data_IF_578758977495
#
_entry.id   IF_578758977495
#
_cell.length_a   1.000
_cell.length_b   1.000
_cell.length_c   1.000
_cell.angle_alpha   90.00
_cell.angle_beta   90.00
_cell.angle_gamma   90.00
#
_symmetry.space_group_name_H-M   'P 1'
#
loop_
_entity.id
_entity.type
_entity.pdbx_description
1 polymer ?
#
# COMPACT_ATOMS: atom_id res chain seq x y z
N UNK A 1 16.05 -39.76 -0.79
CA UNK A 1 15.15 -39.20 -1.38
C UNK A 1 14.75 -37.63 -1.38
N UNK A 2 16.06 -36.45 -1.35
CA UNK A 2 15.77 -35.42 -1.30
C UNK A 2 15.17 -34.49 -2.24
N UNK A 3 14.44 -33.83 -2.09
CA UNK A 3 14.17 -32.58 -2.65
C UNK A 3 13.60 -31.64 -2.15
N UNK A 4 14.68 -30.67 -1.72
CA UNK A 4 14.56 -29.20 -1.20
C UNK A 4 14.29 -28.51 -2.37
N UNK A 5 13.15 -27.66 -2.70
CA UNK A 5 12.83 -26.89 -3.21
C UNK A 5 13.96 -25.42 -3.23
N UNK A 6 14.54 -25.64 -4.30
CA UNK A 6 15.95 -24.74 -4.12
C UNK A 6 14.75 -22.94 -4.25
N UNK A 7 15.28 -21.77 -3.56
CA UNK A 7 15.21 -20.74 -3.31
C UNK A 7 15.76 -19.97 -5.04
N UNK A 8 14.99 -19.81 -5.69
CA UNK A 8 15.59 -19.34 -6.84
C UNK A 8 16.22 -17.66 -7.06
N UNK A 9 17.50 -18.16 -7.02
CA UNK A 9 18.92 -17.14 -7.51
C UNK A 9 18.35 -16.19 -8.18
N UNK A 10 18.53 -14.75 -7.54
CA UNK A 10 18.76 -13.46 -8.75
C UNK A 10 18.32 -13.02 -9.58
N UNK A 11 17.70 -12.79 -9.66
CA UNK A 11 16.56 -12.07 -11.56
C UNK A 11 17.29 -10.70 -11.52
N UNK A 12 17.56 -9.88 -12.00
CA UNK A 12 18.25 -8.21 -11.80
C UNK A 12 16.67 -8.10 -11.20
N UNK A 13 16.37 -7.46 -10.39
CA UNK A 13 14.88 -6.46 -9.73
C UNK A 13 14.75 -6.00 -11.01
N UNK A 14 13.35 -5.91 -11.36
CA UNK A 14 12.64 -5.73 -12.75
C UNK A 14 11.68 -4.57 -12.08
N UNK A 15 12.60 -3.24 -11.98
CA UNK A 15 11.42 -2.14 -11.39
C UNK A 15 10.19 -2.48 -11.59
N UNK A 16 8.95 -2.46 -10.75
CA UNK A 16 7.46 -2.34 -11.08
C UNK A 16 6.88 -1.73 -12.10
N UNK A 17 6.25 -2.08 -12.73
CA UNK A 17 5.22 -1.32 -13.97
C UNK A 17 4.31 -0.94 -13.52
N UNK A 18 3.78 -1.84 -12.52
CA UNK A 18 2.24 -1.54 -12.12
C UNK A 18 2.04 -0.80 -10.66
N UNK A 19 0.92 -0.56 -10.33
CA UNK A 19 0.71 -0.55 -8.80
C UNK A 19 0.85 -1.39 -7.78
N UNK A 20 0.14 -2.98 -8.44
CA UNK A 20 0.13 -4.03 -8.02
C UNK A 20 1.65 -4.39 -7.50
N UNK A 21 2.55 -4.84 -8.66
CA UNK A 21 3.63 -5.46 -8.28
C UNK A 21 4.87 -4.06 -7.54
N UNK A 22 4.79 -2.76 -7.65
CA UNK A 22 4.96 -2.13 -6.46
C UNK A 22 4.53 -1.57 -4.98
N UNK A 23 3.25 -2.35 -4.92
CA UNK A 23 2.51 -2.94 -3.64
C UNK A 23 3.03 -4.26 -3.27
N UNK A 24 3.54 -5.03 -3.97
CA UNK A 24 4.72 -6.67 -3.43
C UNK A 24 5.76 -6.02 -3.05
N UNK A 25 6.36 -5.23 -4.19
CA UNK A 25 8.01 -4.45 -3.51
C UNK A 25 7.69 -3.90 -2.31
N UNK A 26 7.20 -3.04 -2.29
CA UNK A 26 6.92 -2.16 -1.21
C UNK A 26 6.64 -3.13 0.25
N UNK A 27 5.56 -3.76 0.30
CA UNK A 27 5.17 -4.58 1.42
C UNK A 27 6.01 -5.58 1.65
N UNK A 28 7.29 -6.08 1.02
CA UNK A 28 8.08 -7.09 0.82
C UNK A 28 9.84 -6.12 1.38
N UNK A 29 9.56 -4.86 1.88
CA UNK A 29 10.48 -3.78 2.68
C UNK A 29 9.80 -3.95 4.05
N UNK A 30 10.89 -4.27 5.01
CA UNK A 30 10.24 -4.49 6.39
C UNK A 30 10.29 -2.78 7.28
N UNK A 31 10.58 -2.40 6.62
CA UNK A 31 10.48 -0.52 7.65
C UNK A 31 8.92 0.03 6.84
N UNK A 32 8.39 -0.52 5.72
CA UNK A 32 7.34 -0.05 4.99
C UNK A 32 6.66 -0.98 5.92
N UNK A 33 6.43 -2.14 5.91
CA UNK A 33 5.24 -2.98 6.25
C UNK A 33 5.00 -2.67 7.31
N UNK A 34 6.55 -2.66 8.50
CA UNK A 34 5.80 -1.66 9.99
C UNK A 34 5.35 -0.76 9.90
N UNK A 35 5.34 0.13 8.93
CA UNK A 35 4.76 1.46 8.98
C UNK A 35 3.86 1.38 8.76
N UNK A 36 3.21 0.99 7.76
CA UNK A 36 1.74 0.57 7.30
C UNK A 36 0.49 -0.43 7.87
N UNK A 37 1.20 -1.21 8.41
CA UNK A 37 0.83 -1.34 9.59
C UNK A 37 0.38 -0.75 10.76
N UNK A 38 1.21 0.13 11.26
CA UNK A 38 1.20 0.95 12.70
C UNK A 38 0.28 2.26 11.99
N UNK A 39 0.25 2.46 10.90
CA UNK A 39 -0.82 3.61 10.29
C UNK A 39 -1.84 3.18 10.03
N UNK A 40 -2.79 1.58 9.67
CA UNK A 40 -3.80 1.22 9.13
C UNK A 40 -4.28 0.61 10.98
N UNK A 41 -3.37 0.79 12.01
CA UNK A 41 -4.38 -0.04 13.12
C UNK A 41 -4.01 1.29 13.84
N UNK A 42 -3.23 2.36 14.37
CA UNK A 42 -2.90 3.66 14.99
C UNK A 42 -4.10 5.03 14.71
N UNK A 43 -4.09 4.58 12.78
CA UNK A 43 -4.77 6.02 11.99
C UNK A 43 -5.55 5.56 11.33
N UNK A 44 -6.08 4.74 11.04
CA UNK A 44 -7.24 3.83 10.16
C UNK A 44 -6.50 4.58 8.67
N UNK A 45 -5.73 4.41 8.46
CA UNK A 45 -5.12 4.59 7.18
C UNK A 45 -5.25 3.51 6.48
N UNK A 46 -5.83 3.60 4.87
CA UNK A 46 -5.64 3.02 3.86
C UNK A 46 -4.67 2.58 3.10
N UNK A 47 -3.85 1.51 3.31
CA UNK A 47 -2.32 1.05 3.03
C UNK A 47 -2.29 1.18 1.67
N UNK A 48 -3.70 0.72 0.94
CA UNK A 48 -3.28 0.95 -0.69
C UNK A 48 -3.35 2.36 -1.20
N UNK A 49 -4.48 3.36 -0.62
CA UNK A 49 -3.70 4.76 -1.08
C UNK A 49 -2.24 5.02 -0.45
N UNK A 50 -1.62 4.59 0.87
CA UNK A 50 -0.70 5.19 0.98
C UNK A 50 0.42 4.58 -0.18
N UNK A 51 0.03 3.22 -0.67
CA UNK A 51 1.05 2.77 -1.70
C UNK A 51 0.65 3.13 -2.91
N UNK A 52 -0.22 4.24 -2.98
CA UNK A 52 -0.49 4.90 -4.32
C UNK A 52 -0.31 5.95 -4.34
N UNK A 53 -0.05 6.65 -3.06
CA UNK A 53 0.76 7.95 -2.76
C UNK A 53 2.33 7.58 -3.47
N UNK A 54 2.84 6.52 -2.86
CA UNK A 54 4.23 5.95 -3.12
C UNK A 54 4.34 5.36 -4.11
N UNK A 55 3.55 5.13 -5.16
CA UNK A 55 4.12 4.54 -6.49
C UNK A 55 3.43 6.20 -7.29
N UNK A 56 2.84 6.65 -7.44
CA UNK A 56 2.27 7.82 -8.33
C UNK A 56 3.67 8.90 -8.22
N UNK A 57 3.98 9.05 -9.86
CA UNK A 57 4.82 9.78 -10.05
C UNK A 57 4.81 11.38 -10.30
N UNK A 58 3.39 12.23 -10.05
CA UNK A 58 2.91 13.28 -9.68
C UNK A 58 2.15 14.02 -8.71
N UNK A 59 2.29 15.19 -8.55
CA UNK A 59 1.73 15.49 -7.26
C UNK A 59 0.30 15.60 -6.69
N UNK A 60 -0.33 14.92 -5.76
CA UNK A 60 -2.11 15.09 -5.69
C UNK A 60 -2.28 16.26 -5.63
N UNK A 61 -3.11 16.84 -6.27
CA UNK A 61 -4.47 17.71 -5.75
C UNK A 61 -5.31 17.40 -4.21
N UNK A 62 -5.55 18.02 -3.59
CA UNK A 62 -6.70 17.54 -2.69
C UNK A 62 -8.09 16.86 -3.37
N UNK A 63 -8.53 17.07 -4.46
CA UNK A 63 -9.40 17.08 -5.69
C UNK A 63 -9.38 15.41 -5.85
N UNK A 64 -7.56 14.99 -6.34
CA UNK A 64 -7.69 14.04 -6.90
C UNK A 64 -7.45 12.93 -5.58
N UNK A 65 -6.80 13.33 -4.36
CA UNK A 65 -6.71 12.48 -3.24
C UNK A 65 -8.15 12.24 -3.02
N UNK A 66 -9.33 13.09 -2.70
CA UNK A 66 -10.43 12.82 -2.24
C UNK A 66 -11.33 11.83 -3.37
N UNK A 67 -10.85 12.19 -4.68
CA UNK A 67 -11.53 10.82 -5.72
C UNK A 67 -10.92 9.51 -5.72
N UNK A 68 -9.48 9.71 -5.39
CA UNK A 68 -9.06 8.15 -4.96
C UNK A 68 -9.71 7.10 -3.88
N UNK A 69 -9.97 8.18 -2.70
CA UNK A 69 -10.87 7.96 -1.33
C UNK A 69 -12.11 7.50 -1.44
N UNK A 70 -12.77 8.16 -2.42
CA UNK A 70 -14.37 7.67 -2.94
C UNK A 70 -14.26 6.15 -4.11
N UNK A 71 -13.03 6.22 -4.35
CA UNK A 71 -13.08 4.79 -5.61
C UNK A 71 -13.06 3.87 -4.64
N UNK A 72 -12.19 3.98 -3.19
CA UNK A 72 -11.40 2.91 -2.93
C UNK A 72 -12.87 2.39 -1.99
N UNK A 73 -13.61 3.50 -1.58
CA UNK A 73 -14.32 3.09 -0.21
C UNK A 73 -15.10 2.44 -0.15
N UNK A 74 -16.23 2.06 -1.69
CA UNK A 74 -16.51 0.66 -1.70
C UNK A 74 -16.29 -0.66 -1.67
N UNK A 75 -15.10 -0.47 -1.77
CA UNK A 75 -14.01 -1.96 -1.62
C UNK A 75 -13.55 -2.30 -0.32
N UNK A 76 -13.32 -0.86 0.54
CA UNK A 76 -12.57 -0.81 1.61
C UNK A 76 -13.95 -1.04 2.81
N UNK A 77 -14.77 -0.25 2.05
CA UNK A 77 -15.85 -0.61 3.43
C UNK A 77 -16.72 -2.13 3.46
N UNK A 78 -17.21 -2.37 1.84
CA UNK A 78 -17.73 -3.74 1.68
C UNK A 78 -17.55 -5.00 2.18
N UNK A 79 -15.92 -5.18 2.14
CA UNK A 79 -14.85 -6.05 1.90
C UNK A 79 -13.81 -6.08 2.79
N UNK A 80 -12.52 -5.18 2.90
CA UNK A 80 -11.14 -5.04 3.42
C UNK A 80 -11.68 -5.28 4.87
N UNK A 81 -12.59 -4.08 5.30
CA UNK A 81 -12.43 -3.91 7.03
C UNK A 81 -13.51 -4.74 7.75
N UNK A 82 -14.38 -5.58 7.03
CA UNK A 82 -15.45 -6.62 7.21
C UNK A 82 -13.69 -8.13 7.69
N UNK A 83 -13.18 -8.25 6.01
CA UNK A 83 -12.41 -9.59 6.30
C UNK A 83 -11.20 -9.35 7.00
N UNK A 84 -10.73 -7.77 7.67
CA UNK A 84 -9.75 -7.75 8.58
C UNK A 84 -10.26 -8.16 10.00
N UNK A 85 -11.39 -7.41 10.09
CA UNK A 85 -12.07 -7.67 11.63
C UNK A 85 -12.25 -9.05 11.76
N UNK A 86 -12.65 -10.18 11.02
CA UNK A 86 -12.62 -11.39 10.86
C UNK A 86 -11.37 -12.32 10.91
N UNK A 87 -10.62 -11.62 10.57
CA UNK A 87 -9.39 -12.52 10.23
C UNK A 87 -9.24 -12.19 11.85
N UNK A 88 -9.03 -10.84 12.58
CA UNK A 88 -8.50 -10.33 14.07
C UNK A 88 -8.75 -11.66 14.65
N UNK A 89 -10.35 -12.00 14.77
CA UNK A 89 -11.41 -12.55 15.58
C UNK A 89 -10.81 -14.17 15.60
N UNK A 90 -10.32 -14.38 14.11
CA UNK A 90 -9.98 -16.11 13.86
C UNK A 90 -7.97 -16.22 14.47
N UNK A 91 -7.58 -15.69 14.94
CA UNK A 91 -5.88 -15.48 15.00
C UNK A 91 -5.68 -17.17 15.58
N UNK A 92 -6.61 -17.73 16.46
CA UNK A 92 -6.35 -18.91 16.83
C UNK A 92 -6.76 -20.07 16.10
N UNK A 93 -7.34 -19.80 14.94
CA UNK A 93 -7.93 -20.77 13.97
C UNK A 93 -6.98 -20.99 12.88
N UNK A 94 -5.89 -21.66 12.95
CA UNK A 94 -5.25 -21.45 11.37
C UNK A 94 -5.77 -21.15 10.12
N UNK A 95 -6.62 -22.44 10.17
CA UNK A 95 -7.21 -22.71 8.59
C UNK A 95 -8.28 -21.42 8.07
N UNK A 96 -8.82 -20.70 9.30
CA UNK A 96 -9.60 -20.05 9.00
C UNK A 96 -9.07 -18.50 9.03
N UNK A 97 -8.05 -18.09 9.67
CA UNK A 97 -6.86 -17.26 9.33
C UNK A 97 -6.29 -17.17 8.34
N UNK A 98 -5.82 -18.05 7.77
CA UNK A 98 -5.39 -18.49 6.24
C UNK A 98 -6.42 -17.52 5.13
N UNK A 99 -7.36 -18.50 5.02
CA UNK A 99 -8.57 -18.67 4.04
C UNK A 99 -8.53 -16.85 4.52
N UNK A 100 -9.14 -16.08 5.28
CA UNK A 100 -9.55 -14.72 5.74
C UNK A 100 -8.26 -13.79 5.16
N UNK A 101 -7.23 -14.11 5.20
CA UNK A 101 -6.04 -13.19 4.77
C UNK A 101 -5.73 -13.60 3.18
N UNK A 102 -6.01 -14.70 2.44
CA UNK A 102 -5.87 -14.63 1.32
C UNK A 102 -7.30 -14.03 0.52
N UNK A 103 -8.62 -13.89 1.66
CA UNK A 103 -10.03 -13.07 0.96
C UNK A 103 -9.14 -11.82 1.13
N UNK A 104 -8.85 -10.97 2.40
CA UNK A 104 -7.91 -9.85 2.24
C UNK A 104 -7.60 -9.44 1.42
N UNK A 105 -6.47 -10.16 1.36
CA UNK A 105 -5.43 -9.95 -0.26
C UNK A 105 -5.99 -9.76 -1.35
N UNK A 106 -7.19 -10.39 -2.11
CA UNK A 106 -7.52 -10.39 -3.00
C UNK A 106 -8.34 -9.34 -2.93
N UNK A 107 -9.27 -8.65 -2.05
CA UNK A 107 -9.89 -7.21 -1.78
C UNK A 107 -9.27 -6.16 -1.67
N UNK A 108 -7.86 -6.12 -1.29
CA UNK A 108 -6.88 -5.21 -1.26
C UNK A 108 -6.23 -5.30 -2.80
N UNK A 109 -6.01 -6.62 -3.38
CA UNK A 109 -6.28 -6.13 -5.18
C UNK A 109 -6.72 -5.52 -5.85
N UNK A 110 -8.59 -6.16 -5.46
CA UNK A 110 -9.50 -4.86 -6.33
C UNK A 110 -9.64 -3.42 -6.01
N UNK A 111 -8.93 -2.92 -4.62
CA UNK A 111 -8.79 -1.84 -4.62
C UNK A 111 -7.98 -1.00 -5.02
N UNK A 112 -6.97 -1.62 -5.62
CA UNK A 112 -5.68 -1.33 -6.07
C UNK A 112 -5.49 -1.13 -7.46
N UNK A 113 -6.57 -2.26 -7.92
CA UNK A 113 -7.13 -2.31 -9.20
C UNK A 113 -7.61 -1.22 -9.82
N UNK A 114 -8.83 -0.32 -9.04
CA UNK A 114 -9.82 0.41 -9.07
C UNK A 114 -8.78 1.90 -8.90
N UNK A 115 -7.49 1.34 -7.90
CA UNK A 115 -6.77 3.47 -7.86
C UNK A 115 -5.80 3.23 -8.57
N UNK A 116 -5.52 2.25 -9.08
CA UNK A 116 -4.53 2.22 -10.75
C UNK A 116 -5.49 2.66 -11.96
N UNK A 117 -6.80 2.28 -11.91
CA UNK A 117 -7.58 3.09 -13.26
C UNK A 117 -7.83 4.66 -13.22
N UNK A 118 -7.55 5.50 -11.85
CA UNK A 118 -7.59 7.03 -11.82
C UNK A 118 -6.04 7.59 -11.67
N UNK A 119 -5.56 6.86 -11.46
CA UNK A 119 -3.73 7.26 -11.55
C UNK A 119 -2.99 6.79 -13.10
N UNK A 120 -2.46 8.11 -13.94
CA UNK A 120 -2.32 8.30 -14.99
C UNK A 120 -1.21 6.80 -14.94
N UNK A 121 -0.94 6.27 -16.42
CA UNK A 121 0.25 5.70 -16.69
C UNK A 121 1.01 6.57 -16.64
N UNK A 122 2.16 6.50 -16.50
CA UNK A 122 3.19 7.38 -16.63
C UNK A 122 4.75 6.39 -17.19
N UNK A 123 5.28 6.91 -18.20
CA UNK A 123 6.88 6.06 -18.72
C UNK A 123 8.09 6.11 -18.12
N UNK A 124 9.06 5.53 -18.16
CA UNK A 124 9.81 5.06 -17.07
C UNK A 124 11.01 5.94 -16.57
N UNK A 125 10.66 7.35 -15.97
CA UNK A 125 11.33 8.29 -15.58
C UNK A 125 11.37 7.80 -13.82
N UNK A 126 12.85 8.38 -13.66
CA UNK A 126 12.87 8.42 -11.94
C UNK A 126 11.56 9.29 -11.40
N UNK A 127 10.79 9.19 -9.79
CA UNK A 127 10.00 9.71 -9.18
C UNK A 127 10.98 10.26 -8.41
N UNK A 128 10.78 11.17 -7.81
CA UNK A 128 11.41 12.58 -6.63
C UNK A 128 10.87 11.81 -4.91
N UNK A 129 11.70 11.73 -4.69
CA UNK A 129 11.30 11.54 -3.16
C UNK A 129 10.67 12.43 -2.94
N UNK A 130 10.41 13.82 -3.43
CA UNK A 130 9.78 14.86 -2.77
C UNK A 130 8.39 14.59 -3.48
N UNK A 131 8.07 14.32 -4.41
CA UNK A 131 6.55 14.00 -5.15
C UNK A 131 6.04 12.83 -3.92
N UNK A 132 6.88 12.10 -3.77
CA UNK A 132 5.76 10.79 -2.28
C UNK A 132 5.92 11.35 -1.05
N UNK A 133 6.62 11.99 -1.07
CA UNK A 133 6.26 12.67 0.43
C UNK A 133 5.03 13.79 0.15
N UNK A 134 4.79 14.29 -0.78
CA UNK A 134 3.59 15.78 -0.90
C UNK A 134 2.33 14.54 -1.26
N UNK A 135 2.68 13.56 -1.66
CA UNK A 135 1.14 13.12 -1.61
C UNK A 135 0.57 11.77 -0.57
N UNK A 136 1.94 11.52 0.06
CA UNK A 136 1.56 11.11 1.81
C UNK A 136 0.98 12.19 2.74
N UNK A 137 1.40 13.32 2.58
CA UNK A 137 1.24 15.00 3.75
C UNK A 137 -0.10 15.16 2.98
N UNK A 138 -0.71 15.33 1.55
CA UNK A 138 -1.81 15.36 1.16
C UNK A 138 -2.97 14.60 1.75
N UNK A 139 -2.96 13.07 1.76
CA UNK A 139 -3.43 12.34 1.84
C UNK A 139 -3.61 12.24 3.43
N UNK A 140 -2.56 12.40 4.58
CA UNK A 140 -2.85 12.59 5.88
C UNK A 140 -3.62 14.07 6.30
N UNK A 141 -3.47 15.16 5.60
CA UNK A 141 -4.37 16.57 5.65
C UNK A 141 -6.15 16.06 5.41
N UNK A 142 -6.23 15.29 4.50
CA UNK A 142 -7.64 15.37 3.81
C UNK A 142 -7.65 13.51 5.07
N UNK A 143 -7.46 12.72 5.29
CA UNK A 143 -7.93 12.02 6.00
C UNK A 143 -8.14 11.89 7.74
N UNK A 144 -7.18 13.08 7.91
CA UNK A 144 -7.31 12.61 9.61
C UNK A 144 -6.45 14.38 10.05
N UNK A 145 -6.32 15.24 9.32
CA UNK A 145 -5.67 16.56 10.02
C UNK A 145 -4.40 16.31 10.34
N UNK A 146 -3.51 15.96 9.37
CA UNK A 146 -1.18 15.51 9.77
C UNK A 146 -0.72 16.05 11.59
N UNK A 147 -0.60 14.89 11.78
CA UNK A 147 -0.18 14.83 13.51
C UNK A 147 1.53 14.45 12.89
N UNK A 148 2.32 15.29 13.59
CA UNK A 148 4.10 15.53 13.64
C UNK A 148 4.54 14.00 13.71
N UNK A 149 3.79 13.47 14.08
CA UNK A 149 4.52 11.67 14.07
C UNK A 149 4.09 10.82 12.93
N UNK A 150 2.64 11.08 12.18
CA UNK A 150 2.59 10.24 11.08
C UNK A 150 3.45 11.28 9.97
N UNK A 151 4.12 12.45 9.94
CA UNK A 151 4.57 13.31 9.18
C UNK A 151 6.00 12.76 9.00
N UNK A 152 6.20 11.98 10.06
CA UNK A 152 7.86 11.68 10.27
C UNK A 152 7.80 9.92 10.12
N UNK A 153 6.65 9.54 10.12
CA UNK A 153 6.57 8.06 9.24
C UNK A 153 6.65 8.38 7.91
N UNK A 154 6.11 8.99 7.61
CA UNK A 154 6.06 9.46 6.11
C UNK A 154 7.42 9.61 5.24
N UNK A 155 8.22 10.64 6.12
CA UNK A 155 9.77 11.14 5.44
C UNK A 155 10.40 10.06 5.81
N UNK A 156 10.34 8.96 6.60
CA UNK A 156 11.21 7.49 6.52
C UNK A 156 10.61 6.87 5.59
N UNK A 157 9.56 6.16 5.37
CA UNK A 157 8.41 5.56 3.97
C UNK A 157 9.56 6.20 3.08
N UNK A 158 9.17 7.52 2.62
CA UNK A 158 9.50 7.93 1.53
C UNK A 158 10.97 7.75 0.85
N UNK A 159 11.76 7.56 1.40
CA UNK A 159 13.58 7.14 1.34
C UNK A 159 13.51 5.78 1.54
N UNK A 160 12.47 4.70 1.58
CA UNK A 160 12.50 3.57 1.32
C UNK A 160 11.80 2.67 -0.24
N UNK A 161 10.67 3.89 -0.17
CA UNK A 161 10.07 3.73 -1.51
C UNK A 161 10.91 4.05 -2.90
N UNK A 162 11.98 5.33 -2.38
CA UNK A 162 13.08 5.49 -3.22
C UNK A 162 13.76 4.41 -3.73
N UNK A 163 14.26 3.30 -2.43
CA UNK A 163 15.26 1.94 -3.24
C UNK A 163 14.09 1.16 -3.90
N UNK A 164 13.06 0.93 -4.01
CA UNK A 164 12.34 -0.34 -4.64
C UNK A 164 11.93 0.33 -6.36
N UNK A 165 12.45 1.58 -6.44
CA UNK A 165 12.28 2.46 -8.15
C UNK A 165 13.98 2.53 -8.81
#
# INVERSE_FOLDING_TARGET
MDEKINAGENSPSKVPNTLWEFALAAYAEPIIQRHCLYLQDHYQMDVNILLAAGFCREKWTNDLCLELIRAAEPIRGAYILPLRALRRQAEQCEGLYGALKTAEIEAERMEIDVLASHIPAIPEEKVDSATCLHNLLVYAAVHSGGSREVESIFAEMTGNFAKIR
#
